data_IF_896507649166
#
_entry.id   IF_896507649166
#
_cell.length_a   1.000
_cell.length_b   1.000
_cell.length_c   1.000
_cell.angle_alpha   90.00
_cell.angle_beta   90.00
_cell.angle_gamma   90.00
#
_symmetry.space_group_name_H-M   'P 1'
#
loop_
_entity.id
_entity.type
_entity.pdbx_description
1 polymer ?
#
# COMPACT_ATOMS: atom_id res chain seq x y z
N UNK A 1 -7.95 26.22 -26.05
CA UNK A 1 -7.23 25.11 -26.37
C UNK A 1 -8.79 24.74 -26.87
N UNK A 2 -8.77 24.40 -28.44
CA UNK A 2 -10.14 24.40 -28.88
C UNK A 2 -10.31 22.66 -28.51
N UNK A 3 -11.65 22.74 -27.71
CA UNK A 3 -12.54 21.12 -27.34
C UNK A 3 -12.74 19.99 -28.48
N UNK A 4 -12.89 20.86 -29.41
CA UNK A 4 -13.84 20.27 -30.67
C UNK A 4 -12.59 18.90 -31.35
N UNK A 5 -11.21 19.89 -31.00
CA UNK A 5 -10.04 19.14 -32.16
C UNK A 5 -9.68 17.54 -31.14
N UNK A 6 -9.47 17.83 -29.80
CA UNK A 6 -9.28 16.73 -29.08
C UNK A 6 -10.05 15.70 -29.27
N UNK A 7 -11.23 16.16 -29.18
CA UNK A 7 -12.26 14.72 -29.32
C UNK A 7 -12.07 14.21 -30.67
N UNK A 8 -12.21 14.79 -31.79
CA UNK A 8 -11.89 14.38 -33.51
C UNK A 8 -10.98 13.41 -33.16
N UNK A 9 -9.36 13.68 -32.38
CA UNK A 9 -8.47 13.11 -32.30
C UNK A 9 -9.09 11.99 -31.28
N UNK A 10 -9.23 11.65 -30.59
CA UNK A 10 -9.75 10.79 -29.15
C UNK A 10 -10.56 9.95 -29.96
N UNK A 11 -11.65 10.22 -31.03
CA UNK A 11 -12.61 9.33 -31.76
C UNK A 11 -11.92 8.18 -32.41
N UNK A 12 -10.89 8.65 -32.95
CA UNK A 12 -9.85 7.42 -33.67
C UNK A 12 -9.01 6.79 -33.13
N UNK A 13 -8.85 6.72 -31.51
CA UNK A 13 -7.97 5.81 -31.06
C UNK A 13 -8.78 4.65 -30.98
N UNK A 14 -8.23 3.31 -31.55
CA UNK A 14 -9.07 1.49 -31.53
C UNK A 14 -8.04 0.58 -30.37
N UNK A 15 -6.87 1.50 -30.39
CA UNK A 15 -6.34 0.78 -28.89
C UNK A 15 -5.43 1.25 -28.42
N UNK A 16 -5.61 1.08 -26.79
CA UNK A 16 -4.33 2.24 -25.89
C UNK A 16 -3.71 1.00 -25.06
N UNK A 17 -2.36 0.88 -25.09
CA UNK A 17 -1.08 0.39 -24.75
C UNK A 17 -0.59 1.08 -22.96
N UNK A 18 -0.41 0.67 -21.89
CA UNK A 18 0.17 1.15 -20.93
C UNK A 18 0.86 -0.19 -20.09
N UNK A 19 2.24 -0.06 -19.55
CA UNK A 19 3.01 -0.47 -18.41
C UNK A 19 2.11 -0.24 -17.16
N UNK A 20 2.04 -2.03 -16.31
CA UNK A 20 1.35 -2.16 -15.24
C UNK A 20 2.64 -2.60 -14.42
N UNK A 21 2.78 -2.29 -13.45
CA UNK A 21 3.21 -3.30 -12.48
C UNK A 21 2.02 -4.50 -11.70
N UNK A 22 2.51 -5.80 -11.19
CA UNK A 22 1.72 -6.62 -10.69
C UNK A 22 1.93 -7.64 -9.63
N UNK A 23 1.33 -7.98 -8.98
CA UNK A 23 2.03 -8.82 -7.84
C UNK A 23 3.07 -8.16 -6.87
N UNK A 24 3.36 -8.85 -5.95
CA UNK A 24 3.99 -8.08 -5.02
C UNK A 24 5.78 -7.76 -4.90
N UNK A 25 6.22 -8.71 -6.65
CA UNK A 25 7.81 -8.43 -6.68
C UNK A 25 7.52 -7.32 -8.13
N UNK A 26 6.73 -7.03 -8.36
CA UNK A 26 6.11 -5.76 -9.02
C UNK A 26 6.46 -5.93 -10.50
N UNK A 27 5.97 -7.21 -10.51
CA UNK A 27 6.19 -7.63 -12.09
C UNK A 27 5.63 -7.04 -13.13
N UNK A 28 7.01 -6.20 -14.09
CA UNK A 28 6.73 -5.26 -14.94
C UNK A 28 5.13 -6.40 -16.46
N UNK A 29 4.18 -5.50 -16.56
CA UNK A 29 3.35 -6.54 -18.05
C UNK A 29 3.54 -5.06 -18.62
N UNK A 30 3.08 -5.35 -19.90
CA UNK A 30 2.63 -4.51 -21.00
C UNK A 30 1.10 -4.74 -20.95
N UNK A 31 -0.15 -4.04 -20.72
CA UNK A 31 -1.22 -3.98 -21.14
C UNK A 31 -1.57 -3.18 -21.96
N UNK A 32 -3.01 -3.75 -22.90
CA UNK A 32 -3.51 -2.69 -23.91
C UNK A 32 -5.19 -3.20 -23.73
N UNK A 33 -6.19 -2.10 -24.07
CA UNK A 33 -7.12 -1.79 -24.01
C UNK A 33 -7.65 -1.46 -25.14
N UNK A 34 -8.54 -2.74 -26.02
CA UNK A 34 -9.11 -2.52 -27.14
C UNK A 34 -10.31 -2.19 -27.62
N UNK A 35 -10.87 -1.21 -28.25
CA UNK A 35 -11.98 -0.66 -28.61
C UNK A 35 -12.58 -1.36 -30.01
N UNK A 36 -14.01 -2.02 -29.50
CA UNK A 36 -14.67 -2.95 -30.46
C UNK A 36 -15.89 -2.24 -30.27
N UNK A 37 -16.86 -2.36 -31.62
CA UNK A 37 -18.19 -1.25 -31.49
C UNK A 37 -18.44 -0.33 -30.53
N UNK A 38 -17.19 0.63 -30.34
CA UNK A 38 -17.30 1.54 -29.53
C UNK A 38 -17.49 1.24 -27.96
N UNK A 39 -17.20 -0.30 -27.44
CA UNK A 39 -17.19 -0.63 -26.37
C UNK A 39 -15.57 -0.62 -26.09
N UNK A 40 -15.36 -0.37 -24.63
CA UNK A 40 -13.59 -0.49 -24.30
C UNK A 40 -13.48 -2.19 -23.68
N UNK A 41 -12.93 -2.80 -24.48
CA UNK A 41 -12.59 -4.07 -24.31
C UNK A 41 -10.90 -4.15 -23.17
N UNK A 42 -11.07 -4.86 -22.21
CA UNK A 42 -9.33 -5.37 -21.58
C UNK A 42 -9.48 -5.54 -19.99
N UNK A 43 -8.03 -5.17 -19.55
CA UNK A 43 -6.82 -5.10 -20.17
C UNK A 43 -6.92 -6.41 -20.51
N UNK A 44 -6.22 -6.07 -21.66
CA UNK A 44 -5.25 -7.77 -22.14
C UNK A 44 -3.89 -7.60 -21.84
N UNK A 45 -2.86 -8.45 -21.11
CA UNK A 45 -1.41 -7.97 -20.64
C UNK A 45 -0.28 -9.30 -21.15
N UNK A 46 0.72 -9.07 -22.06
CA UNK A 46 1.56 -9.53 -21.81
C UNK A 46 2.75 -9.39 -21.06
N UNK A 47 3.56 -10.44 -20.48
CA UNK A 47 4.77 -10.34 -19.82
C UNK A 47 5.82 -9.97 -21.65
N UNK A 48 6.29 -9.25 -21.12
CA UNK A 48 6.98 -8.86 -22.28
C UNK A 48 7.71 -9.51 -23.40
N UNK A 49 8.07 -10.60 -22.78
CA UNK A 49 8.91 -11.74 -23.98
C UNK A 49 7.66 -12.51 -24.79
N UNK A 50 6.64 -12.53 -24.39
CA UNK A 50 5.66 -13.65 -25.00
C UNK A 50 4.54 -12.67 -26.59
N UNK A 51 4.43 -11.65 -26.42
CA UNK A 51 3.58 -11.08 -27.34
C UNK A 51 2.22 -11.53 -27.38
N UNK A 52 1.71 -12.49 -26.63
CA UNK A 52 0.41 -13.14 -26.36
C UNK A 52 -0.13 -12.40 -25.13
N UNK A 53 -1.02 -11.43 -25.51
CA UNK A 53 -1.81 -10.50 -24.49
C UNK A 53 -3.13 -11.83 -23.76
N UNK A 54 -3.13 -11.75 -22.30
CA UNK A 54 -3.89 -12.77 -21.99
C UNK A 54 -4.84 -11.64 -21.43
N UNK A 55 -5.88 -12.12 -21.10
CA UNK A 55 -7.37 -11.50 -19.87
C UNK A 55 -6.14 -11.46 -18.29
N UNK A 56 -5.89 -10.08 -18.04
CA UNK A 56 -4.91 -10.53 -16.56
C UNK A 56 -5.99 -10.66 -15.63
N UNK A 57 -6.15 -11.73 -15.26
CA UNK A 57 -7.12 -12.47 -13.97
C UNK A 57 -7.05 -11.89 -12.49
N UNK A 58 -7.85 -11.50 -12.12
CA UNK A 58 -8.17 -11.08 -10.19
C UNK A 58 -6.60 -11.34 -9.83
N UNK A 59 -6.16 -10.66 -8.56
CA UNK A 59 -5.20 -10.91 -7.65
C UNK A 59 -5.66 -11.48 -6.75
N UNK A 60 -5.56 -12.69 -5.71
CA UNK A 60 -5.87 -12.67 -4.80
C UNK A 60 -5.20 -11.62 -3.37
N UNK A 61 -6.28 -11.26 -3.02
CA UNK A 61 -5.80 -10.37 -1.16
C UNK A 61 -5.22 -11.38 -0.37
N UNK A 62 -4.21 -11.23 0.31
CA UNK A 62 -4.01 -11.89 1.46
C UNK A 62 -3.84 -11.01 2.64
N UNK A 63 -5.07 -11.22 3.45
CA UNK A 63 -4.78 -10.10 4.66
C UNK A 63 -4.34 -10.92 5.94
N UNK A 64 -3.42 -10.02 6.46
CA UNK A 64 -2.52 -10.25 7.55
C UNK A 64 -3.49 -10.70 9.17
N UNK A 65 -4.68 -11.06 8.98
CA UNK A 65 -5.55 -11.31 9.94
C UNK A 65 -5.27 -12.60 11.15
N UNK A 66 -3.82 -13.32 10.78
CA UNK A 66 -3.82 -14.90 11.08
C UNK A 66 -2.06 -14.73 11.86
N UNK A 67 -2.60 -14.23 13.38
CA UNK A 67 -1.02 -13.58 14.22
C UNK A 67 -0.40 -15.11 14.50
N UNK A 68 -0.96 -16.07 14.66
CA UNK A 68 -0.15 -17.30 14.71
C UNK A 68 0.62 -17.79 13.17
N UNK A 69 -0.16 -17.52 12.40
CA UNK A 69 0.56 -18.05 11.05
C UNK A 69 1.21 -17.42 10.25
N UNK A 70 2.33 -17.71 9.81
CA UNK A 70 3.57 -17.01 9.05
C UNK A 70 3.29 -17.69 7.38
N UNK A 71 3.07 -16.83 6.42
CA UNK A 71 2.61 -17.16 5.25
C UNK A 71 4.44 -16.56 4.39
N UNK A 72 4.34 -17.46 3.70
CA UNK A 72 5.55 -17.42 2.67
C UNK A 72 5.42 -17.51 1.26
N UNK A 73 6.18 -16.21 0.24
CA UNK A 73 6.31 -16.51 -0.92
C UNK A 73 7.72 -16.58 -1.28
N UNK A 74 8.03 -17.48 -2.45
CA UNK A 74 9.40 -17.67 -3.22
C UNK A 74 10.40 -17.44 -1.81
N UNK A 75 9.99 -18.01 -0.76
CA UNK A 75 11.06 -18.08 0.30
C UNK A 75 11.36 -16.97 1.07
N UNK A 76 10.46 -15.93 0.56
CA UNK A 76 10.23 -14.35 1.37
C UNK A 76 8.98 -14.56 2.89
N UNK A 77 9.30 -14.19 3.83
CA UNK A 77 8.05 -14.01 4.75
C UNK A 77 7.15 -12.65 4.64
N UNK A 78 6.28 -13.09 4.49
CA UNK A 78 4.95 -12.58 4.29
C UNK A 78 4.07 -11.13 5.61
N UNK A 79 4.99 -10.39 5.75
CA UNK A 79 4.09 -9.86 7.07
C UNK A 79 3.17 -8.72 7.10
N UNK A 80 2.60 -8.29 5.72
CA UNK A 80 1.51 -6.97 5.44
C UNK A 80 0.60 -7.83 4.57
N UNK A 81 -0.64 -7.07 4.90
CA UNK A 81 -1.62 -7.07 3.47
C UNK A 81 -1.10 -7.25 2.07
N UNK A 82 -1.19 -8.00 1.20
CA UNK A 82 -0.37 -8.42 -0.15
C UNK A 82 -1.38 -8.78 -0.69
N UNK A 83 -1.14 -8.24 -2.42
CA UNK A 83 -1.91 -9.01 -3.21
C UNK A 83 -0.95 -9.68 -4.51
N UNK A 84 -1.41 -11.10 -4.46
CA UNK A 84 -0.98 -12.00 -5.23
C UNK A 84 -1.34 -12.21 -6.44
N UNK A 85 -0.55 -12.29 -7.89
CA UNK A 85 -1.02 -12.45 -8.86
C UNK A 85 -1.89 -14.00 -9.09
N UNK A 86 -2.87 -13.85 -10.16
CA UNK A 86 -3.51 -15.42 -10.29
C UNK A 86 -2.51 -16.38 -10.76
N UNK A 87 -2.33 -17.99 -9.83
CA UNK A 87 -2.11 -18.96 -10.07
C UNK A 87 -0.53 -18.82 -9.48
N UNK A 88 -0.41 -17.87 -8.37
CA UNK A 88 0.30 -18.35 -7.24
C UNK A 88 -0.20 -18.87 -6.66
N UNK A 89 1.16 -19.82 -5.76
CA UNK A 89 1.24 -20.75 -4.69
C UNK A 89 2.15 -19.95 -3.59
N UNK A 90 1.38 -20.12 -2.46
CA UNK A 90 1.75 -19.21 -0.97
C UNK A 90 2.14 -20.57 0.05
N UNK A 91 2.55 -20.69 0.86
CA UNK A 91 3.11 -21.85 1.32
C UNK A 91 2.47 -20.99 3.19
N UNK A 92 2.01 -21.57 4.16
CA UNK A 92 1.61 -21.27 5.64
C UNK A 92 2.63 -22.01 6.23
N UNK A 93 2.36 -21.35 7.54
CA UNK A 93 3.10 -22.63 8.65
C UNK A 93 3.17 -21.96 9.69
N UNK A 94 3.01 -22.57 11.19
CA UNK A 94 2.71 -22.06 12.43
C UNK A 94 4.00 -21.25 12.97
N UNK A 95 3.65 -19.71 13.32
CA UNK A 95 4.70 -19.15 14.11
C UNK A 95 5.72 -19.74 14.97
N UNK A 96 5.24 -20.50 16.26
CA UNK A 96 5.91 -21.02 16.98
C UNK A 96 5.81 -22.51 16.69
N UNK A 97 7.27 -23.31 16.29
CA UNK A 97 7.15 -24.36 16.05
C UNK A 97 7.03 -25.19 17.28
N UNK A 98 6.47 -26.45 17.08
CA UNK A 98 6.08 -27.07 18.24
C UNK A 98 5.12 -26.61 19.04
N UNK A 99 4.95 -25.42 19.32
CA UNK A 99 3.52 -25.53 19.86
C UNK A 99 2.20 -24.93 19.39
N UNK A 100 2.39 -25.40 18.46
CA UNK A 100 0.93 -25.25 17.53
C UNK A 100 1.13 -26.00 16.05
N UNK A 101 -0.05 -27.09 15.94
CA UNK A 101 0.19 -27.73 14.91
C UNK A 101 -0.70 -26.88 13.46
N UNK A 102 -0.11 -27.36 12.07
CA UNK A 102 -0.82 -26.77 11.25
C UNK A 102 -2.24 -27.51 11.25
N UNK A 103 -3.56 -26.64 10.81
CA UNK A 103 -4.47 -28.04 10.74
C UNK A 103 -4.95 -27.00 9.03
N UNK A 104 -5.03 -27.70 8.36
CA UNK A 104 -5.40 -27.47 7.12
C UNK A 104 -4.42 -27.55 6.21
N UNK A 105 -4.33 -27.33 4.51
CA UNK A 105 -3.10 -27.11 3.74
C UNK A 105 -2.27 -25.96 3.86
N UNK A 106 -0.93 -26.89 3.97
CA UNK A 106 0.17 -25.79 4.01
C UNK A 106 0.52 -24.87 2.83
N UNK A 107 -0.06 -25.40 1.15
CA UNK A 107 -0.34 -24.73 0.39
C UNK A 107 -1.48 -23.95 -0.19
N UNK A 108 -1.89 -22.70 -0.62
CA UNK A 108 -3.04 -22.39 -0.86
C UNK A 108 -2.03 -21.24 -1.97
N UNK A 109 -3.56 -21.88 -3.00
CA UNK A 109 -3.22 -21.58 -4.63
C UNK A 109 -3.66 -20.37 -4.80
N UNK A 110 -3.72 -19.14 -5.91
CA UNK A 110 -4.37 -18.06 -5.98
C UNK A 110 -5.31 -18.58 -7.21
N UNK A 111 -6.77 -18.71 -7.59
CA UNK A 111 -7.02 -18.74 -8.70
C UNK A 111 -7.98 -17.64 -8.73
N UNK A 112 -7.92 -16.67 -10.10
CA UNK A 112 -8.93 -15.99 -10.42
C UNK A 112 -9.71 -15.18 -9.63
N UNK A 113 -8.85 -14.78 -8.26
CA UNK A 113 -9.10 -13.58 -7.32
C UNK A 113 -9.97 -14.10 -6.06
N UNK A 114 -9.75 -15.63 -5.64
CA UNK A 114 -10.04 -16.31 -4.95
C UNK A 114 -9.02 -17.55 -4.54
N UNK A 115 -8.88 -17.77 -3.35
CA UNK A 115 -7.91 -18.58 -2.62
C UNK A 115 -8.50 -20.08 -2.46
N UNK A 116 -8.02 -20.95 -3.57
CA UNK A 116 -8.72 -22.19 -3.33
C UNK A 116 -9.27 -22.77 -2.70
N UNK A 117 -7.79 -22.69 -1.26
CA UNK A 117 -8.35 -23.81 -0.34
C UNK A 117 -8.49 -22.84 0.97
N UNK A 118 -9.01 -22.86 2.21
CA UNK A 118 -8.99 -22.28 3.18
C UNK A 118 -7.61 -21.73 3.78
N UNK A 119 -7.35 -20.68 4.22
CA UNK A 119 -5.86 -20.89 4.86
C UNK A 119 -5.78 -21.71 6.63
N UNK A 120 -4.89 -22.14 6.52
CA UNK A 120 -5.24 -23.42 7.68
C UNK A 120 -4.56 -22.80 9.02
N UNK A 121 -5.18 -23.01 9.85
CA UNK A 121 -5.33 -23.29 11.29
C UNK A 121 -4.05 -23.24 12.14
N UNK A 122 -3.39 -22.39 12.74
CA UNK A 122 -2.60 -22.80 13.84
C UNK A 122 -3.00 -23.40 15.39
N UNK A 123 -3.32 -24.52 15.34
CA UNK A 123 -4.08 -25.41 16.69
C UNK A 123 -2.94 -25.48 17.68
N UNK A 124 -3.16 -25.07 19.06
CA UNK A 124 -1.73 -25.16 20.15
C UNK A 124 -1.54 -26.88 20.17
N UNK A 125 -0.45 -27.56 20.43
CA UNK A 125 -0.32 -28.71 20.68
C UNK A 125 -0.23 -29.26 21.90
N UNK A 126 0.13 -28.29 22.85
CA UNK A 126 -0.38 -28.15 24.22
C UNK A 126 -1.58 -27.66 25.09
N UNK A 127 -1.65 -28.00 25.92
CA UNK A 127 -2.89 -27.73 27.17
C UNK A 127 -2.41 -26.26 27.86
N UNK A 128 -2.39 -25.33 27.22
CA UNK A 128 -2.90 -24.03 28.00
C UNK A 128 -4.46 -23.42 27.65
N UNK A 129 -4.90 -23.90 26.33
CA UNK A 129 -6.39 -23.60 25.84
C UNK A 129 -7.23 -24.63 25.71
N UNK A 130 -6.93 -26.23 25.52
CA UNK A 130 -6.89 -27.06 25.51
C UNK A 130 -7.22 -28.46 25.99
N UNK A 131 -7.88 -28.94 26.57
CA UNK A 131 -7.53 -30.72 27.69
C UNK A 131 -8.42 -31.64 26.79
N UNK A 132 -7.72 -31.58 25.90
CA UNK A 132 -8.06 -33.02 24.60
C UNK A 132 -7.14 -33.88 24.86
N UNK A 133 -7.72 -35.64 25.31
CA UNK A 133 -6.52 -36.74 25.58
C UNK A 133 -6.06 -37.25 24.10
N UNK A 134 -6.15 -36.69 22.81
CA UNK A 134 -5.46 -36.93 22.12
C UNK A 134 -4.71 -36.55 21.31
N UNK A 135 -3.86 -35.37 22.04
CA UNK A 135 -2.59 -34.50 21.48
C UNK A 135 -1.79 -35.87 21.63
N UNK A 136 -0.96 -35.31 20.70
CA UNK A 136 1.02 -36.41 20.22
C UNK A 136 1.70 -34.97 21.19
N UNK A 137 2.69 -35.93 21.80
CA UNK A 137 4.31 -35.13 22.19
C UNK A 137 5.09 -34.32 21.65
N UNK A 138 5.08 -33.78 22.18
CA UNK A 138 6.26 -31.93 21.73
C UNK A 138 7.32 -32.54 21.65
N UNK A 139 7.93 -31.66 20.54
CA UNK A 139 9.20 -31.98 20.41
C UNK A 139 10.04 -30.86 20.63
N UNK A 140 10.89 -30.29 21.61
CA UNK A 140 11.76 -29.29 21.76
C UNK A 140 12.78 -29.52 21.22
N UNK A 141 13.57 -28.35 20.58
CA UNK A 141 15.20 -28.43 20.50
C UNK A 141 15.72 -27.13 21.03
N UNK A 142 16.62 -27.61 21.35
CA UNK A 142 17.93 -26.45 21.81
C UNK A 142 19.39 -26.54 21.28
N UNK A 143 19.50 -25.31 20.64
CA UNK A 143 21.37 -25.33 20.24
C UNK A 143 21.77 -24.99 21.69
N UNK A 144 22.91 -25.96 21.63
CA UNK A 144 23.76 -25.77 23.14
C UNK A 144 24.87 -24.66 22.39
N UNK A 145 25.43 -25.30 21.45
CA UNK A 145 26.40 -24.70 20.94
C UNK A 145 26.44 -24.49 18.98
N UNK A 146 27.26 -23.85 18.59
CA UNK A 146 27.09 -23.78 17.20
C UNK A 146 25.61 -23.51 16.56
N UNK A 147 25.08 -23.92 15.40
CA UNK A 147 23.90 -23.04 15.26
C UNK A 147 23.12 -24.16 14.32
N UNK A 148 21.36 -23.82 14.18
CA UNK A 148 20.52 -24.70 13.50
C UNK A 148 19.30 -23.82 13.04
N UNK A 149 18.83 -24.30 11.75
CA UNK A 149 17.71 -24.01 11.41
C UNK A 149 16.62 -25.05 10.81
N UNK A 150 15.50 -24.56 11.26
CA UNK A 150 14.24 -25.47 10.66
C UNK A 150 13.80 -25.15 9.46
N UNK A 151 13.68 -25.78 8.51
CA UNK A 151 13.36 -26.21 7.14
C UNK A 151 11.79 -25.44 7.11
N UNK A 152 11.27 -24.97 5.67
CA UNK A 152 9.71 -24.84 5.79
C UNK A 152 8.48 -26.39 6.02
N UNK A 153 9.40 -27.58 5.71
CA UNK A 153 8.95 -28.70 5.70
C UNK A 153 9.31 -29.38 6.94
N UNK A 154 10.03 -28.61 8.02
CA UNK A 154 9.76 -29.18 9.55
C UNK A 154 10.79 -30.30 9.70
N UNK A 155 11.82 -30.46 8.76
CA UNK A 155 13.29 -30.16 8.97
C UNK A 155 14.39 -29.84 9.78
N UNK A 156 15.09 -30.26 11.13
CA UNK A 156 15.87 -29.31 11.42
C UNK A 156 17.44 -29.61 11.00
N UNK A 157 17.97 -28.65 9.94
CA UNK A 157 18.97 -28.35 9.31
C UNK A 157 19.96 -27.45 10.79
N UNK A 158 21.20 -28.77 10.76
CA UNK A 158 22.22 -28.22 12.05
C UNK A 158 23.71 -27.95 10.92
N UNK A 159 24.02 -27.10 11.64
CA UNK A 159 25.47 -26.74 10.79
C UNK A 159 26.54 -27.59 11.71
N UNK A 160 27.23 -27.91 10.55
CA UNK A 160 28.98 -28.77 11.20
C UNK A 160 29.56 -28.39 12.72
N UNK A 161 29.95 -28.93 13.61
CA UNK A 161 30.19 -28.62 14.53
C UNK A 161 28.98 -28.77 15.39
N UNK A 162 28.17 -28.29 15.50
CA UNK A 162 26.99 -27.60 16.27
C UNK A 162 26.15 -29.19 17.23
N UNK A 163 26.20 -28.78 18.36
CA UNK A 163 25.59 -29.58 19.40
C UNK A 163 24.39 -29.03 19.71
N UNK A 164 23.08 -29.88 19.50
CA UNK A 164 21.84 -29.55 19.96
C UNK A 164 21.03 -30.75 20.84
N UNK A 165 20.18 -30.66 21.63
CA UNK A 165 19.75 -30.95 22.84
C UNK A 165 17.89 -30.86 21.99
N UNK A 166 17.51 -32.47 21.76
CA UNK A 166 16.12 -32.39 21.97
C UNK A 166 15.31 -33.08 23.08
N UNK A 167 13.98 -32.36 23.25
CA UNK A 167 13.68 -32.71 24.42
C UNK A 167 11.76 -33.25 23.90
N UNK A 168 11.11 -34.46 24.42
CA UNK A 168 10.36 -35.20 24.25
C UNK A 168 9.20 -34.91 25.45
N UNK A 169 8.10 -34.29 25.18
CA UNK A 169 7.31 -33.66 26.30
C UNK A 169 5.84 -34.13 26.02
N UNK A 170 5.77 -34.59 26.77
CA UNK A 170 4.35 -35.55 26.89
C UNK A 170 3.51 -34.98 27.95
N UNK A 171 2.11 -35.21 28.58
CA UNK A 171 1.72 -35.14 29.94
C UNK A 171 2.10 -35.96 30.76
N UNK A 172 2.17 -36.14 32.02
CA UNK A 172 2.42 -36.79 32.78
C UNK A 172 1.64 -37.70 33.02
N UNK A 173 0.00 -37.71 32.84
CA UNK A 173 -0.93 -38.23 32.87
C UNK A 173 -0.98 -39.63 31.96
N UNK A 174 -0.04 -39.27 30.88
CA UNK A 174 -0.40 -40.23 30.08
C UNK A 174 1.30 -41.55 30.02
N UNK A 175 1.93 -40.97 31.29
CA UNK A 175 2.94 -41.74 31.41
C UNK A 175 4.23 -40.81 30.54
N UNK A 176 5.48 -41.48 31.30
CA UNK A 176 6.95 -41.05 30.26
C UNK A 176 6.77 -41.44 29.11
N UNK A 177 7.03 -40.07 28.14
CA UNK A 177 7.38 -40.91 26.29
C UNK A 177 8.67 -41.28 26.26
N UNK A 178 8.48 -42.13 25.17
CA UNK A 178 10.24 -42.69 25.02
C UNK A 178 10.30 -42.17 23.29
N UNK A 179 11.69 -42.27 22.99
CA UNK A 179 12.32 -41.70 21.80
C UNK A 179 12.27 -43.54 21.20
N UNK A 180 12.58 -43.34 19.81
CA UNK A 180 12.97 -44.26 18.91
C UNK A 180 13.47 -43.87 17.21
N UNK A 181 14.63 -44.20 17.45
CA UNK A 181 15.45 -43.73 16.09
C UNK A 181 16.06 -45.04 15.55
N UNK A 182 17.09 -44.92 14.31
CA UNK A 182 18.01 -46.47 14.12
C UNK A 182 19.14 -46.54 13.91
N UNK A 183 20.20 -45.28 14.84
CA UNK A 183 21.42 -45.35 14.37
C UNK A 183 21.86 -45.77 16.03
N UNK A 184 21.81 -47.22 16.17
CA UNK A 184 22.41 -47.64 17.26
C UNK A 184 23.60 -46.94 19.04
N UNK A 185 24.30 -46.36 17.72
CA UNK A 185 25.47 -45.49 18.38
C UNK A 185 25.02 -44.44 19.50
N UNK A 186 23.62 -43.75 18.98
CA UNK A 186 23.05 -42.80 20.14
C UNK A 186 22.76 -43.13 21.09
N UNK A 187 22.71 -44.35 21.66
CA UNK A 187 21.92 -45.02 22.81
C UNK A 187 22.68 -44.35 24.20
N UNK A 188 23.94 -43.99 23.77
CA UNK A 188 24.79 -43.74 24.88
C UNK A 188 24.41 -41.85 25.02
N UNK A 189 23.84 -41.49 23.81
CA UNK A 189 23.52 -39.88 23.95
C UNK A 189 22.19 -39.70 24.38
N UNK A 190 21.48 -40.68 24.97
CA UNK A 190 20.17 -40.41 25.41
C UNK A 190 19.38 -40.78 26.99
N UNK A 191 18.66 -39.98 27.22
CA UNK A 191 18.11 -40.29 28.33
C UNK A 191 16.51 -40.60 27.93
N UNK A 192 15.94 -40.81 29.57
CA UNK A 192 14.47 -40.78 28.96
C UNK A 192 13.55 -40.34 28.05
N UNK A 193 13.59 -38.55 28.01
CA UNK A 193 13.06 -38.01 27.34
C UNK A 193 13.90 -36.86 26.75
N UNK A 194 15.18 -37.39 27.08
CA UNK A 194 15.98 -36.64 25.97
C UNK A 194 17.10 -37.06 25.43
N UNK A 195 17.09 -36.36 24.16
CA UNK A 195 18.83 -36.94 23.29
C UNK A 195 19.46 -35.56 23.56
N UNK A 196 20.40 -35.88 23.45
CA UNK A 196 21.94 -34.84 23.47
C UNK A 196 22.70 -35.43 21.84
N UNK A 197 22.61 -34.69 21.17
CA UNK A 197 23.17 -34.64 19.61
C UNK A 197 24.61 -34.39 20.02
N UNK A 198 25.96 -35.16 19.73
CA UNK A 198 26.89 -34.54 19.76
C UNK A 198 27.28 -33.58 18.76
N UNK A 199 28.60 -33.74 18.22
CA UNK A 199 29.38 -33.21 16.90
C UNK A 199 29.09 -33.94 15.92
N UNK A 200 27.83 -34.02 15.33
CA UNK A 200 27.36 -34.90 13.96
C UNK A 200 28.07 -34.48 12.63
N UNK A 201 28.32 -35.79 11.94
CA UNK A 201 29.05 -35.23 10.67
C UNK A 201 28.49 -34.61 9.42
N UNK A 202 28.75 -34.27 8.35
CA UNK A 202 28.50 -33.73 7.33
C UNK A 202 27.47 -34.12 6.50
N UNK A 203 27.19 -35.43 6.80
CA UNK A 203 26.53 -36.29 5.99
C UNK A 203 25.41 -36.97 6.86
N UNK A 204 24.92 -36.70 8.20
CA UNK A 204 24.21 -37.12 9.45
C UNK A 204 23.14 -36.71 8.92
N UNK A 205 21.84 -37.52 8.49
CA UNK A 205 20.40 -37.41 8.54
C UNK A 205 19.84 -38.59 9.22
N UNK A 206 18.66 -38.24 10.03
CA UNK A 206 18.32 -39.58 10.79
C UNK A 206 16.77 -38.77 10.99
N UNK A 207 15.79 -39.83 11.45
CA UNK A 207 14.86 -38.98 12.13
C UNK A 207 14.31 -39.71 13.48
N UNK A 208 14.36 -38.94 14.09
CA UNK A 208 13.93 -39.43 15.91
C UNK A 208 11.95 -39.21 15.75
N UNK A 209 11.63 -40.39 16.48
CA UNK A 209 10.20 -40.47 17.05
C UNK A 209 9.96 -40.21 17.96
N UNK A 210 9.54 -39.00 18.82
CA UNK A 210 8.86 -39.52 19.99
C UNK A 210 7.47 -40.29 20.22
N UNK A 211 7.01 -41.14 20.79
CA UNK A 211 6.25 -41.81 21.13
C UNK A 211 5.73 -41.93 22.76
N UNK A 212 4.14 -41.92 22.90
CA UNK A 212 3.73 -41.36 24.21
C UNK A 212 3.34 -43.43 24.70
N UNK A 213 3.01 -43.53 25.70
CA UNK A 213 2.54 -45.03 26.20
C UNK A 213 1.10 -45.23 25.66
N UNK A 214 0.33 -44.18 25.14
CA UNK A 214 -1.29 -44.47 24.68
C UNK A 214 -0.93 -44.52 23.49
N UNK A 215 0.37 -44.51 22.52
CA UNK A 215 0.42 -44.87 20.95
C UNK A 215 0.59 -43.61 20.26
N UNK A 216 0.20 -42.09 20.73
CA UNK A 216 0.28 -40.84 20.06
C UNK A 216 1.91 -40.73 19.57
N UNK A 217 2.32 -40.25 18.21
CA UNK A 217 3.65 -39.98 18.24
C UNK A 217 3.57 -38.93 17.10
N UNK A 218 4.80 -38.56 17.40
CA UNK A 218 5.50 -36.95 16.60
C UNK A 218 6.94 -37.45 16.39
N UNK A 219 7.26 -37.01 15.08
CA UNK A 219 8.57 -36.90 14.49
C UNK A 219 9.20 -35.74 14.22
N UNK A 220 10.33 -35.69 14.29
CA UNK A 220 12.09 -34.85 13.89
C UNK A 220 12.69 -35.56 12.78
N UNK A 221 13.03 -34.91 11.84
CA UNK A 221 13.96 -35.00 11.05
C UNK A 221 15.23 -34.16 11.45
N UNK A 222 16.67 -34.80 11.80
CA UNK A 222 17.74 -33.88 11.43
C UNK A 222 18.53 -34.23 10.51
N UNK A 223 19.05 -33.27 10.00
CA UNK A 223 20.01 -33.35 8.93
C UNK A 223 21.11 -32.42 9.17
N UNK A 224 22.54 -32.85 8.83
CA UNK A 224 23.63 -32.04 9.23
C UNK A 224 23.99 -31.46 7.83
N UNK A 225 24.00 -30.07 7.48
CA UNK A 225 24.10 -29.47 5.96
C UNK A 225 25.56 -28.94 6.33
N UNK A 226 26.79 -28.50 5.26
CA UNK A 226 27.51 -27.99 5.01
C UNK A 226 27.79 -26.55 5.07
N UNK A 227 28.09 -25.53 5.92
CA UNK A 227 28.18 -24.23 5.65
C UNK A 227 28.32 -24.20 3.98
N UNK A 228 27.45 -22.83 3.73
CA UNK A 228 27.72 -22.38 2.28
C UNK A 228 28.73 -21.46 2.41
N UNK A 229 29.67 -21.66 1.12
CA UNK A 229 31.37 -20.93 1.12
C UNK A 229 30.75 -19.38 0.74
N UNK A 230 30.09 -18.83 1.66
CA UNK A 230 29.60 -17.67 1.49
C UNK A 230 28.62 -16.87 2.99
N UNK A 231 29.59 -16.10 3.28
CA UNK A 231 28.38 -15.56 4.47
C UNK A 231 27.35 -15.19 3.99
N UNK A 232 26.13 -15.45 4.54
CA UNK A 232 24.58 -15.10 4.36
C UNK A 232 24.99 -13.39 3.78
N UNK A 233 23.82 -13.24 2.46
CA UNK A 233 23.66 -11.60 2.15
C UNK A 233 23.21 -10.72 3.65
N UNK A 234 24.03 -9.66 4.01
CA UNK A 234 23.55 -9.03 5.14
C UNK A 234 22.91 -7.81 4.54
N UNK A 235 20.94 -8.01 4.70
CA UNK A 235 20.22 -7.22 4.04
C UNK A 235 20.35 -5.77 5.24
N UNK A 236 21.39 -4.82 4.30
CA UNK A 236 21.12 -3.55 5.29
C UNK A 236 19.56 -2.86 4.54
N UNK A 237 18.78 -2.05 5.09
CA UNK A 237 17.49 -1.40 5.16
C UNK A 237 18.28 -0.04 4.32
N UNK A 238 17.43 -0.09 2.82
CA UNK A 238 17.16 0.68 1.91
C UNK A 238 16.78 2.16 2.31
N UNK A 239 17.37 3.45 2.33
CA UNK A 239 16.70 4.13 2.80
C UNK A 239 16.73 5.32 1.43
N UNK A 240 15.64 5.89 1.14
CA UNK A 240 16.25 7.17 0.16
C UNK A 240 16.80 8.32 0.71
N UNK A 241 17.05 9.18 -0.21
CA UNK A 241 17.98 10.38 0.18
C UNK A 241 16.48 11.27 0.86
N UNK A 242 17.39 12.08 1.95
CA UNK A 242 16.53 13.40 2.75
C UNK A 242 16.46 14.78 1.58
N UNK A 243 15.27 15.46 1.48
CA UNK A 243 15.56 16.52 0.70
C UNK A 243 16.43 17.28 1.57
N UNK A 244 17.50 18.18 1.20
CA UNK A 244 18.37 18.86 1.57
C UNK A 244 18.13 20.12 1.01
N UNK A 245 17.31 20.23 -0.18
CA UNK A 245 16.59 21.65 -0.86
C UNK A 245 15.33 22.07 -0.87
N UNK A 246 14.45 22.06 -0.37
CA UNK A 246 13.07 22.47 -0.29
C UNK A 246 12.56 24.04 -0.71
N UNK A 247 12.08 23.96 -1.69
CA UNK A 247 11.69 25.77 -1.97
C UNK A 247 10.73 26.01 -0.51
N UNK A 248 11.14 27.29 -0.30
CA UNK A 248 10.27 27.78 1.07
C UNK A 248 8.69 27.50 1.10
N UNK A 249 8.62 27.52 -0.19
CA UNK A 249 6.77 27.63 -0.66
C UNK A 249 6.20 26.32 -0.59
N UNK A 250 7.01 25.37 -0.96
CA UNK A 250 7.30 23.85 -0.25
C UNK A 250 7.45 22.97 0.79
N UNK A 251 6.15 22.63 0.99
CA UNK A 251 6.09 21.46 2.88
C UNK A 251 6.02 20.15 2.44
N UNK A 252 6.84 18.91 3.33
CA UNK A 252 6.58 18.12 3.58
C UNK A 252 5.65 17.81 4.90
N UNK A 253 4.85 16.87 4.26
CA UNK A 253 3.89 16.57 5.48
C UNK A 253 4.17 15.16 6.32
N UNK A 254 4.22 14.56 5.31
CA UNK A 254 4.29 13.16 5.67
C UNK A 254 6.27 12.66 4.95
N UNK A 255 6.72 11.94 5.24
CA UNK A 255 8.14 11.65 5.58
C UNK A 255 8.51 10.40 6.02
N UNK A 256 8.51 9.17 5.11
CA UNK A 256 9.20 7.99 5.59
C UNK A 256 10.30 7.86 4.23
N UNK A 257 11.40 7.81 4.95
CA UNK A 257 12.53 7.03 3.49
C UNK A 257 12.93 5.61 3.56
N UNK A 258 12.27 5.13 4.57
CA UNK A 258 12.61 3.51 4.47
C UNK A 258 12.04 2.89 3.06
N UNK A 259 12.50 1.78 2.74
CA UNK A 259 11.54 1.35 1.55
C UNK A 259 10.71 1.23 1.70
N UNK A 260 9.32 1.31 0.39
CA UNK A 260 7.96 1.16 0.76
C UNK A 260 7.03 2.45 1.48
N UNK A 261 8.47 3.07 1.83
CA UNK A 261 7.67 4.56 2.66
C UNK A 261 7.58 5.74 1.51
N UNK A 262 6.54 6.66 2.09
CA UNK A 262 5.94 7.92 1.18
C UNK A 262 6.71 9.05 1.56
N UNK A 263 6.89 10.15 0.65
CA UNK A 263 6.81 11.12 1.36
C UNK A 263 5.77 12.34 0.72
N UNK A 264 5.01 13.30 0.94
CA UNK A 264 3.67 13.97 0.70
C UNK A 264 3.80 15.20 0.97
N UNK A 265 3.37 16.07 -0.05
CA UNK A 265 4.35 17.67 -0.26
C UNK A 265 2.57 18.72 -0.03
N UNK A 266 2.87 19.76 0.33
CA UNK A 266 1.81 20.33 -0.23
C UNK A 266 2.42 21.71 -0.17
N UNK A 267 1.98 22.73 -0.43
CA UNK A 267 2.37 24.55 -1.24
C UNK A 267 1.42 25.08 0.12
N UNK A 268 2.17 26.31 0.44
CA UNK A 268 1.99 27.61 1.27
C UNK A 268 0.88 28.40 0.67
N UNK A 269 0.17 28.86 1.23
CA UNK A 269 -1.05 29.24 1.00
C UNK A 269 -0.80 30.40 -0.07
N UNK A 270 -1.53 30.27 -1.15
CA UNK A 270 -1.67 31.07 -2.49
C UNK A 270 -0.63 30.52 -3.70
N UNK A 271 -0.24 29.45 -3.30
CA UNK A 271 0.56 28.65 -4.23
C UNK A 271 -0.41 27.00 -4.92
N UNK A 272 -0.02 26.87 -5.88
CA UNK A 272 -0.57 25.32 -6.38
C UNK A 272 0.39 24.15 -6.51
N UNK A 273 0.38 23.09 -6.12
CA UNK A 273 1.05 22.00 -6.60
C UNK A 273 1.10 21.70 -7.88
N UNK A 274 2.47 21.39 -8.16
CA UNK A 274 2.78 21.19 -9.77
C UNK A 274 3.54 19.41 -9.89
N UNK A 275 2.66 18.33 -10.13
CA UNK A 275 3.81 17.20 -9.97
C UNK A 275 2.82 16.45 -9.57
N UNK A 276 3.48 15.05 -8.88
CA UNK A 276 3.50 14.46 -7.87
C UNK A 276 2.79 14.49 -6.55
N UNK A 277 2.10 14.94 -6.16
CA UNK A 277 1.55 15.39 -4.49
C UNK A 277 2.01 14.36 -3.74
N UNK A 278 2.89 13.21 -3.72
CA UNK A 278 3.73 12.18 -3.13
C UNK A 278 4.74 11.45 -4.10
N UNK A 279 5.36 10.95 -3.52
CA UNK A 279 6.56 10.03 -3.97
C UNK A 279 7.22 8.85 -3.11
N UNK A 280 7.39 7.81 -3.66
CA UNK A 280 7.71 6.39 -3.16
C UNK A 280 8.86 6.27 -2.85
N UNK A 281 9.86 5.48 -2.19
CA UNK A 281 10.71 4.84 -1.57
C UNK A 281 11.36 3.76 -2.74
N UNK A 282 11.75 3.66 -3.50
CA UNK A 282 11.93 2.19 -4.27
C UNK A 282 13.00 2.01 -3.98
N UNK A 283 13.47 0.34 -4.57
CA UNK A 283 13.88 -0.55 -4.07
C UNK A 283 15.63 -0.23 -4.30
N UNK A 284 15.96 1.09 -5.23
CA UNK A 284 17.49 1.11 -5.62
C UNK A 284 17.64 2.65 -4.82
N UNK A 285 16.78 2.92 -3.49
CA UNK A 285 17.30 3.84 -2.64
C UNK A 285 17.11 5.20 -3.31
N UNK A 286 15.97 5.06 -4.18
CA UNK A 286 15.97 6.70 -5.01
C UNK A 286 14.04 7.15 -4.99
N UNK A 287 13.83 8.17 -4.80
CA UNK A 287 12.06 8.31 -4.71
C UNK A 287 12.00 8.15 -6.22
N UNK A 288 10.37 7.45 -6.23
CA UNK A 288 9.78 7.04 -7.58
C UNK A 288 9.50 8.46 -8.77
N UNK A 289 10.26 9.59 -8.20
CA UNK A 289 9.79 10.56 -9.32
C UNK A 289 10.75 12.13 -8.68
N UNK A 290 10.61 13.39 -9.41
CA UNK A 290 11.46 14.49 -9.13
C UNK A 290 9.96 15.31 -8.18
N UNK A 291 10.94 15.78 -7.37
CA UNK A 291 9.99 16.23 -5.87
C UNK A 291 9.13 17.61 -7.07
N UNK A 292 7.76 18.08 -6.86
CA UNK A 292 6.73 18.82 -7.11
C UNK A 292 7.27 20.03 -6.66
N UNK A 293 6.91 20.83 -7.82
CA UNK A 293 6.84 22.53 -7.76
C UNK A 293 5.97 23.55 -7.02
N UNK A 294 5.84 24.14 -6.33
CA UNK A 294 5.25 25.41 -5.99
C UNK A 294 5.06 26.26 -6.80
N UNK A 295 4.02 26.41 -7.32
CA UNK A 295 3.74 27.83 -8.48
C UNK A 295 3.26 28.76 -7.85
N UNK A 296 2.98 29.67 -7.86
CA UNK A 296 1.83 31.21 -7.75
C UNK A 296 1.00 31.42 -8.35
N UNK A 297 -0.19 30.93 -7.82
CA UNK A 297 -1.58 31.22 -8.19
C UNK A 297 -1.93 32.70 -8.40
N UNK A 298 -2.41 33.42 -9.56
CA UNK A 298 -2.96 34.44 -9.94
C UNK A 298 -4.60 34.35 -10.59
N UNK A 299 -4.90 35.45 -10.13
CA UNK A 299 -5.86 35.76 -10.81
C UNK A 299 -5.80 36.49 -11.79
N UNK A 300 -7.06 36.41 -13.40
CA UNK A 300 -6.76 36.73 -14.13
C UNK A 300 -7.07 38.42 -14.06
N UNK A 301 -7.00 39.61 -15.29
CA UNK A 301 -6.84 40.72 -15.05
C UNK A 301 -8.32 41.22 -15.30
N UNK A 302 -8.90 41.87 -14.40
CA UNK A 302 -10.19 42.33 -13.84
C UNK A 302 -10.72 43.58 -14.82
N UNK A 303 -12.13 42.83 -15.32
CA UNK A 303 -12.72 43.20 -16.31
C UNK A 303 -13.21 44.58 -15.66
N UNK A 304 -13.27 45.88 -16.09
CA UNK A 304 -13.25 47.22 -16.04
C UNK A 304 -15.55 47.42 -16.46
N UNK A 305 -15.87 47.84 -15.42
CA UNK A 305 -17.53 47.48 -15.60
C UNK A 305 -17.67 49.10 -16.83
N UNK A 306 -18.31 48.97 -17.65
CA UNK A 306 -19.15 49.90 -18.99
C UNK A 306 -19.50 51.28 -17.46
N UNK A 307 -18.86 52.41 -17.55
CA UNK A 307 -19.51 53.27 -16.98
C UNK A 307 -18.81 53.28 -15.49
N UNK A 308 -18.02 51.92 -14.98
CA UNK A 308 -17.39 52.03 -13.61
C UNK A 308 -15.38 52.17 -13.85
N UNK A 309 -15.20 51.99 -12.89
CA UNK A 309 -13.50 52.28 -12.31
C UNK A 309 -12.90 51.21 -10.94
N UNK A 310 -11.73 50.79 -11.37
CA UNK A 310 -11.05 50.05 -10.32
C UNK A 310 -10.74 51.59 -9.41
N UNK A 311 -10.81 52.10 -8.27
CA UNK A 311 -10.28 52.62 -7.01
C UNK A 311 -9.23 51.81 -6.52
N UNK A 312 -9.22 50.42 -6.76
CA UNK A 312 -8.10 49.96 -5.48
C UNK A 312 -6.35 50.62 -6.52
N UNK A 313 -5.40 51.04 -5.38
CA UNK A 313 -4.47 50.90 -5.38
C UNK A 313 -3.24 50.03 -5.52
N UNK A 314 -3.70 48.85 -5.36
CA UNK A 314 -3.28 47.45 -5.24
C UNK A 314 -2.88 46.73 -6.85
N UNK A 315 -2.16 47.93 -7.69
CA UNK A 315 -1.75 47.22 -9.08
C UNK A 315 -0.34 46.59 -9.11
N UNK A 316 -0.52 45.64 -8.96
CA UNK A 316 0.82 44.36 -8.32
C UNK A 316 1.51 45.19 -9.48
N UNK A 317 2.87 45.43 -8.85
CA UNK A 317 4.19 45.76 -9.77
C UNK A 317 4.63 45.18 -10.81
N UNK A 318 3.80 43.84 -11.44
CA UNK A 318 4.05 43.67 -12.73
C UNK A 318 2.88 42.80 -13.73
N UNK A 319 1.58 43.66 -12.96
CA UNK A 319 0.01 43.34 -13.93
C UNK A 319 -0.17 42.20 -13.54
N UNK A 320 -0.11 40.88 -11.70
CA UNK A 320 -0.75 40.21 -11.91
C UNK A 320 -1.25 40.11 -10.39
N UNK A 321 -2.55 39.46 -10.38
CA UNK A 321 -3.09 39.67 -8.88
C UNK A 321 -2.81 38.30 -8.20
N UNK A 322 -1.57 38.34 -7.24
CA UNK A 322 -2.06 36.73 -6.28
C UNK A 322 -3.38 36.89 -5.49
N UNK A 323 -3.38 35.48 -4.67
CA UNK A 323 -3.88 35.29 -3.99
C UNK A 323 -4.20 36.30 -2.93
N UNK A 324 -5.40 36.43 -2.27
CA UNK A 324 -5.29 37.45 -1.01
C UNK A 324 -5.64 38.94 -1.61
N UNK A 325 -4.84 39.02 -3.18
CA UNK A 325 -5.46 40.59 -3.85
C UNK A 325 -7.18 40.78 -3.35
N UNK A 326 -7.45 42.10 -2.97
CA UNK A 326 -8.75 42.99 -2.89
C UNK A 326 -8.76 44.51 -4.03
N UNK A 327 -9.55 43.85 -4.81
CA UNK A 327 -10.05 44.79 -5.87
C UNK A 327 -11.38 45.92 -5.31
N UNK A 328 -11.56 46.78 -5.67
CA UNK A 328 -13.04 47.66 -5.17
C UNK A 328 -13.20 48.95 -6.61
N UNK A 329 -14.25 47.99 -7.09
CA UNK A 329 -14.89 48.60 -8.15
C UNK A 329 -15.31 50.11 -7.80
N UNK A 330 -15.50 51.33 -8.65
CA UNK A 330 -16.71 52.21 -8.73
C UNK A 330 -17.35 52.85 -9.53
N UNK A 331 -18.69 53.18 -9.55
CA UNK A 331 -19.20 53.72 -10.53
C UNK A 331 -19.09 55.31 -10.77
N UNK A 332 -19.15 55.64 -12.05
CA UNK A 332 -19.15 57.10 -12.73
C UNK A 332 -19.80 58.02 -11.90
N UNK A 333 -20.02 59.03 -11.95
CA UNK A 333 -21.06 59.92 -11.23
C UNK A 333 -22.64 59.84 -12.32
N UNK A 334 -23.53 59.63 -11.57
CA UNK A 334 -24.62 59.54 -12.42
C UNK A 334 -25.26 58.43 -12.42
N UNK A 335 -24.24 57.26 -12.09
CA UNK A 335 -24.57 55.45 -12.16
C UNK A 335 -24.69 55.11 -10.65
N UNK A 336 -25.14 53.70 -10.69
CA UNK A 336 -25.42 52.98 -9.09
C UNK A 336 -25.29 51.79 -9.72
N UNK A 337 -24.19 51.03 -8.73
CA UNK A 337 -23.86 49.58 -8.50
C UNK A 337 -25.61 48.90 -8.57
N UNK A 338 -24.99 47.37 -9.49
CA UNK A 338 -25.93 46.12 -9.12
C UNK A 338 -24.47 45.38 -9.59
N UNK A 339 -24.31 44.41 -7.85
CA UNK A 339 -23.35 43.44 -8.02
C UNK A 339 -22.70 43.84 -6.79
N UNK A 340 -21.04 43.16 -6.50
CA UNK A 340 -20.85 43.39 -5.03
C UNK A 340 -19.55 44.41 -6.04
N UNK A 341 -19.30 45.22 -5.40
CA UNK A 341 -18.30 46.37 -5.51
C UNK A 341 -16.80 45.68 -5.25
N UNK A 342 -16.61 44.52 -4.08
CA UNK A 342 -15.13 44.02 -3.26
C UNK A 342 -15.11 42.77 -4.06
N UNK A 343 -14.16 42.34 -4.73
CA UNK A 343 -13.43 41.05 -5.10
C UNK A 343 -11.90 40.34 -4.70
N UNK A 344 -11.89 39.65 -4.31
CA UNK A 344 -10.65 38.73 -3.89
C UNK A 344 -10.11 38.35 -4.91
N UNK A 345 -9.41 37.90 -4.88
CA UNK A 345 -7.92 36.72 -5.51
C UNK A 345 -8.39 35.24 -4.39
N UNK A 346 -8.91 34.09 -4.98
CA UNK A 346 -8.90 33.02 -4.32
C UNK A 346 -8.22 31.95 -4.90
N UNK A 347 -7.93 30.70 -3.77
CA UNK A 347 -7.20 30.24 -3.69
C UNK A 347 -7.36 28.53 -5.15
N UNK A 348 -8.63 28.77 -5.78
CA UNK A 348 -8.75 28.58 -7.53
C UNK A 348 -8.01 29.08 -8.16
N UNK A 349 -8.16 30.45 -8.00
CA UNK A 349 -7.41 31.14 -9.34
C UNK A 349 -7.96 32.00 -9.50
N UNK A 350 -9.14 32.52 -9.10
CA UNK A 350 -10.45 32.98 -9.88
C UNK A 350 -10.77 34.06 -8.42
N UNK A 351 -11.31 35.11 -9.06
CA UNK A 351 -12.05 36.43 -8.51
C UNK A 351 -13.47 35.87 -7.59
N UNK A 352 -13.62 36.16 -6.13
CA UNK A 352 -14.82 35.39 -5.59
C UNK A 352 -16.24 35.61 -6.36
N UNK A 353 -16.01 37.28 -7.11
CA UNK A 353 -17.26 37.62 -7.26
C UNK A 353 -17.21 38.08 -9.02
N UNK A 354 -17.84 38.00 -9.94
CA UNK A 354 -17.93 38.47 -11.18
C UNK A 354 -17.99 40.22 -10.56
N UNK A 355 -17.15 41.13 -11.95
CA UNK A 355 -17.46 42.86 -11.84
C UNK A 355 -18.79 43.24 -11.92
N UNK A 356 -19.00 43.92 -11.50
CA UNK A 356 -20.60 44.58 -11.02
C UNK A 356 -20.71 45.38 -12.20
N UNK A 357 -21.99 45.78 -12.15
CA UNK A 357 -22.79 46.51 -13.50
C UNK A 357 -22.94 48.12 -13.04
N UNK A 358 -22.77 48.70 -13.84
CA UNK A 358 -22.90 50.06 -13.46
C UNK A 358 -23.99 50.77 -14.22
N UNK A 359 -25.11 51.07 -13.94
CA UNK A 359 -26.60 51.44 -14.60
C UNK A 359 -26.94 52.69 -14.07
N UNK A 360 -27.46 53.76 -15.24
CA UNK A 360 -27.79 54.63 -14.24
C UNK A 360 -29.61 54.18 -13.62
N UNK A 361 -29.89 55.29 -12.62
CA UNK A 361 -30.94 54.93 -11.89
C UNK A 361 -32.52 54.87 -12.75
N UNK A 362 -32.35 55.23 -13.84
CA UNK A 362 -33.52 54.85 -14.43
C UNK A 362 -34.02 53.37 -15.04
N UNK A 363 -32.53 52.52 -14.95
CA UNK A 363 -32.47 51.04 -15.54
C UNK A 363 -32.44 50.07 -14.15
N UNK A 364 -32.57 51.04 -12.78
CA UNK A 364 -32.30 50.01 -11.71
C UNK A 364 -33.84 50.80 -11.02
N UNK A 365 -34.88 49.82 -12.16
CA UNK A 365 -36.10 49.87 -11.12
C UNK A 365 -36.10 48.51 -10.49
N UNK A 366 -36.40 49.26 -9.29
CA UNK A 366 -36.37 48.42 -7.90
C UNK A 366 -37.51 47.05 -8.26
N UNK A 367 -37.28 46.10 -7.82
CA UNK A 367 -37.93 44.71 -8.13
C UNK A 367 -38.93 44.56 -7.85
N UNK A 368 -39.75 45.70 -6.66
CA UNK A 368 -41.20 45.79 -6.17
C UNK A 368 -41.66 46.66 -6.83
N UNK A 369 -41.25 47.29 -8.34
CA UNK A 369 -42.42 48.34 -8.57
C UNK A 369 -42.64 47.74 -9.87
N UNK A 370 -43.57 47.85 -10.06
CA UNK A 370 -44.37 47.50 -11.45
C UNK A 370 -44.66 48.95 -12.29
N UNK A 371 -44.17 48.96 -13.43
CA UNK A 371 -44.55 50.08 -14.25
C UNK A 371 -45.43 49.69 -15.68
N UNK A 372 -46.83 50.21 -15.42
CA UNK A 372 -47.59 50.35 -16.87
C UNK A 372 -47.84 51.70 -17.42
N UNK A 373 -47.34 51.78 -18.85
CA UNK A 373 -47.27 52.87 -19.66
C UNK A 373 -48.07 54.14 -19.18
N UNK A 374 -47.13 54.83 -18.28
CA UNK A 374 -46.53 56.69 -18.39
C UNK A 374 -48.28 56.92 -17.50
N UNK A 375 -48.50 56.19 -16.30
CA UNK A 375 -48.61 56.89 -14.84
C UNK A 375 -48.43 56.63 -13.90
N UNK A 376 -47.87 57.15 -12.56
CA UNK A 376 -47.57 57.01 -10.98
C UNK A 376 -48.82 56.49 -10.61
N UNK A 377 -49.21 55.45 -9.93
CA UNK A 377 -49.96 55.25 -9.18
C UNK A 377 -49.30 55.17 -7.53
N UNK A 378 -49.85 56.00 -6.48
CA UNK A 378 -49.42 56.03 -5.27
C UNK A 378 -49.55 54.80 -4.94
N UNK A 379 -48.42 54.47 -3.30
CA UNK A 379 -48.01 54.21 -2.20
C UNK A 379 -49.02 52.73 -2.05
N UNK A 380 -48.44 51.86 -1.89
CA UNK A 380 -48.94 50.64 -0.99
C UNK A 380 -48.33 50.88 0.22
N UNK A 381 -48.66 50.96 2.04
CA UNK A 381 -48.16 51.62 2.94
C UNK A 381 -47.70 49.64 3.42
N UNK A 382 -46.26 49.84 4.03
CA UNK A 382 -45.61 48.99 5.03
C UNK A 382 -46.22 47.65 5.09
N UNK A 383 -46.20 46.31 4.93
CA UNK A 383 -46.90 45.51 5.74
C UNK A 383 -45.66 44.95 5.77
N UNK A 384 -45.24 44.60 7.14
CA UNK A 384 -44.20 43.56 8.14
C UNK A 384 -42.85 43.18 7.47
#
# INVERSE_FOLDING_TARGET
MDMEQFLENFAKVKEIKFPISYGPVTEKYICKLKCVDGYWVGPLCSSSTDGRFKTLLKECVYKHEYPLLTVYFRNSSIQNDTNFPHNTTISARCKYFGMYKLKGDSEIRCENGAWLSKFPECVPTTVITNFTGDAPPTIRYEVLDGSAIVEPNGELLVFPDSHIRIDCMALRSKGDPEWTWTQSWLDDYSNTFRINLPKLGVRFAETFTCSTPDGTTNKIVVRVVSHWSSPPPICEETFCPFFTSLNPQLSIIEHNSSFGGRAVFTCAWGYRLVGAPGLECEQDGQWSGEMPQCIPIYCPDPILPEHGQLVTKTISKDGKFPVGDLLIYACNEGYEVMGELSIVCTENGFWSHPPPFCLPPTEIKRLNTIYLENTTLVNLDSVY
#
